data_IF_357499799279
#
_entry.id   IF_357499799279
#
_cell.length_a   1.000
_cell.length_b   1.000
_cell.length_c   1.000
_cell.angle_alpha   90.00
_cell.angle_beta   90.00
_cell.angle_gamma   90.00
#
_symmetry.space_group_name_H-M   'P 1'
#
loop_
_entity.id
_entity.type
_entity.pdbx_description
1 polymer ?
#
# COMPACT_ATOMS: atom_id res chain seq x y z
N UNK A 1 67.66 12.13 34.78
CA UNK A 1 66.42 12.16 34.46
C UNK A 1 65.68 12.35 35.49
N UNK A 2 64.80 13.54 35.36
CA UNK A 2 63.82 13.32 37.02
C UNK A 2 62.73 12.56 37.09
N UNK A 3 62.78 11.80 38.23
CA UNK A 3 61.66 11.08 38.88
C UNK A 3 59.79 11.39 38.34
N UNK A 4 60.02 12.78 38.69
CA UNK A 4 58.95 13.70 38.64
C UNK A 4 58.45 13.84 37.32
N UNK A 5 58.85 13.63 36.34
CA UNK A 5 58.32 14.11 35.13
C UNK A 5 58.14 12.77 34.69
N UNK A 6 58.69 11.90 34.72
CA UNK A 6 58.24 10.29 34.76
C UNK A 6 56.71 10.08 35.45
N UNK A 7 55.98 10.87 36.61
CA UNK A 7 55.30 10.51 37.56
C UNK A 7 53.98 11.35 36.54
N UNK A 8 54.33 12.23 35.92
CA UNK A 8 53.20 13.25 35.78
C UNK A 8 52.94 12.76 34.21
N UNK A 9 54.03 11.91 32.98
CA UNK A 9 53.20 11.45 32.02
C UNK A 9 52.39 10.46 31.88
N UNK A 10 52.94 9.39 33.12
CA UNK A 10 51.90 8.48 33.46
C UNK A 10 50.45 8.67 33.71
N UNK A 11 50.26 9.86 34.54
CA UNK A 11 49.08 10.33 35.17
C UNK A 11 48.36 10.78 34.00
N UNK A 12 49.13 11.45 33.12
CA UNK A 12 48.77 12.13 31.81
C UNK A 12 47.88 10.73 30.87
N UNK A 13 48.91 10.09 30.56
CA UNK A 13 48.44 8.48 30.02
C UNK A 13 47.35 8.21 30.59
N UNK A 14 47.21 7.69 31.62
CA UNK A 14 45.85 7.18 32.28
C UNK A 14 44.75 8.03 32.34
N UNK A 15 44.92 9.18 32.55
CA UNK A 15 43.93 9.77 31.97
C UNK A 15 43.10 10.16 30.62
N UNK A 16 44.35 10.01 29.76
CA UNK A 16 43.98 9.45 28.35
C UNK A 16 43.01 8.22 28.19
N UNK A 17 43.75 7.24 28.95
CA UNK A 17 42.85 6.08 28.50
C UNK A 17 41.63 5.80 29.58
N UNK A 18 41.76 6.54 30.75
CA UNK A 18 40.12 6.60 31.05
C UNK A 18 39.28 7.34 30.25
N UNK A 19 39.56 8.80 29.82
CA UNK A 19 38.94 9.22 28.94
C UNK A 19 38.49 8.65 27.80
N UNK A 20 39.27 7.36 26.75
CA UNK A 20 39.02 7.08 25.89
C UNK A 20 38.13 5.60 26.11
N UNK A 21 38.15 4.99 26.90
CA UNK A 21 36.94 3.76 27.55
C UNK A 21 35.77 4.75 27.84
N UNK A 22 35.53 6.18 28.35
CA UNK A 22 34.43 6.47 28.51
C UNK A 22 34.03 7.12 27.22
N UNK A 23 34.67 7.06 26.47
CA UNK A 23 34.19 7.09 24.41
C UNK A 23 33.94 6.17 24.29
N UNK A 24 34.41 5.27 24.17
CA UNK A 24 34.37 3.85 23.53
C UNK A 24 32.70 2.95 24.16
N UNK A 25 32.71 3.60 25.73
CA UNK A 25 31.59 3.05 26.28
C UNK A 25 30.36 4.17 25.91
N UNK A 26 30.63 5.49 25.53
CA UNK A 26 29.17 6.08 25.26
C UNK A 26 28.95 5.43 24.02
N UNK A 27 30.08 5.41 22.67
CA UNK A 27 29.90 5.33 21.36
C UNK A 27 28.87 3.55 21.23
N UNK A 28 29.59 2.73 21.98
CA UNK A 28 28.90 1.76 22.12
C UNK A 28 27.29 1.67 22.66
N UNK A 29 26.79 2.77 23.39
CA UNK A 29 25.60 2.78 23.74
C UNK A 29 24.65 3.99 22.66
N UNK A 30 25.10 4.75 21.94
CA UNK A 30 24.66 5.68 20.93
C UNK A 30 24.68 4.83 19.84
N UNK A 31 25.43 3.94 19.46
CA UNK A 31 25.29 2.86 18.22
C UNK A 31 24.20 1.78 18.21
N UNK A 32 22.61 2.32 17.37
CA UNK A 32 21.98 1.59 17.63
C UNK A 32 21.73 -0.25 17.50
N UNK A 33 21.54 -0.83 18.36
CA UNK A 33 21.94 -2.25 18.15
C UNK A 33 21.57 -2.88 16.73
N UNK A 34 22.58 -3.92 16.14
CA UNK A 34 21.73 -4.39 14.55
C UNK A 34 20.85 -4.81 14.82
N UNK A 35 20.10 -5.73 15.92
CA UNK A 35 18.85 -6.51 16.24
C UNK A 35 17.90 -5.24 15.62
N UNK A 36 17.87 -3.56 15.64
CA UNK A 36 17.23 -2.82 15.25
C UNK A 36 17.03 -2.41 14.12
N UNK A 37 18.25 -2.35 13.47
CA UNK A 37 18.45 -2.46 11.99
C UNK A 37 17.91 -3.45 11.02
N UNK A 38 18.21 -4.59 11.39
CA UNK A 38 17.97 -5.66 10.96
C UNK A 38 15.88 -5.87 11.13
N UNK A 39 15.64 -5.59 12.06
CA UNK A 39 13.84 -4.98 12.20
C UNK A 39 13.51 -4.31 11.22
N UNK A 40 13.93 -3.01 11.59
CA UNK A 40 13.56 -2.36 10.37
C UNK A 40 13.79 -2.72 9.19
N UNK A 41 14.95 -3.14 8.42
CA UNK A 41 14.68 -4.01 7.04
C UNK A 41 13.82 -5.03 6.78
N UNK A 42 13.52 -5.51 7.94
CA UNK A 42 12.71 -6.99 7.97
C UNK A 42 11.36 -6.36 7.64
N UNK A 43 11.20 -5.22 8.50
CA UNK A 43 9.61 -4.50 8.42
C UNK A 43 9.12 -3.46 7.01
N UNK A 44 10.87 -3.47 6.53
CA UNK A 44 10.46 -2.56 5.23
C UNK A 44 10.16 -3.07 4.10
N UNK A 45 10.79 -4.74 3.78
CA UNK A 45 11.04 -5.71 3.14
C UNK A 45 9.02 -6.25 3.24
N UNK A 46 8.53 -6.42 4.53
CA UNK A 46 7.52 -7.09 4.32
C UNK A 46 6.28 -6.46 4.04
N UNK A 47 6.69 -4.87 3.98
CA UNK A 47 5.55 -3.67 3.50
C UNK A 47 5.93 -3.66 1.98
N UNK A 48 7.27 -4.09 1.41
CA UNK A 48 7.71 -3.89 -0.46
C UNK A 48 6.85 -4.92 -0.92
N UNK A 49 6.63 -6.17 -0.08
CA UNK A 49 5.95 -7.55 -0.71
C UNK A 49 4.77 -7.87 -0.51
N UNK A 50 3.90 -6.72 0.15
CA UNK A 50 2.76 -6.93 0.64
C UNK A 50 1.50 -7.39 -0.53
N UNK A 51 0.99 -8.70 -0.05
CA UNK A 51 -0.33 -9.01 -1.05
C UNK A 51 -1.49 -8.37 -0.72
N UNK A 52 -2.06 -7.63 -1.91
CA UNK A 52 -3.40 -6.43 -1.68
C UNK A 52 -4.22 -7.32 -2.66
N UNK A 53 -5.47 -7.26 -1.79
CA UNK A 53 -6.28 -7.79 -3.08
C UNK A 53 -7.53 -6.38 -3.57
N UNK A 54 -7.24 -6.25 -4.55
CA UNK A 54 -8.28 -5.00 -5.02
C UNK A 54 -9.31 -5.25 -5.74
N UNK A 55 -10.73 -5.07 -5.55
CA UNK A 55 -11.67 -5.14 -5.95
C UNK A 55 -12.38 -3.97 -6.54
N UNK A 56 -12.71 -4.25 -8.27
CA UNK A 56 -13.78 -3.05 -8.53
C UNK A 56 -14.59 -3.71 -9.05
N UNK A 57 -15.62 -2.49 -8.67
CA UNK A 57 -17.14 -3.06 -8.70
C UNK A 57 -17.80 -1.82 -9.61
N UNK A 58 -18.84 -2.03 -10.04
CA UNK A 58 -19.49 -0.95 -11.13
C UNK A 58 -20.13 -1.83 -12.34
N UNK A 59 -20.46 -0.83 -13.08
CA UNK A 59 -20.88 -0.96 -14.56
C UNK A 59 -19.93 -1.19 -15.40
N UNK A 60 -20.20 -0.84 -16.91
CA UNK A 60 -19.39 -0.49 -18.51
C UNK A 60 -18.23 -0.35 -18.15
N UNK A 61 -17.93 0.34 -17.07
CA UNK A 61 -16.72 1.04 -17.21
C UNK A 61 -15.27 0.09 -16.18
N UNK A 62 -15.91 -0.30 -14.94
CA UNK A 62 -15.76 -1.29 -14.84
C UNK A 62 -15.37 -2.84 -15.55
N UNK A 63 -16.70 -3.08 -16.08
CA UNK A 63 -16.48 -4.00 -17.08
C UNK A 63 -15.08 -4.07 -18.07
N UNK A 64 -14.85 -2.93 -18.48
CA UNK A 64 -13.76 -2.42 -19.66
C UNK A 64 -14.54 -2.29 -20.72
N UNK A 65 -15.80 -1.78 -20.85
CA UNK A 65 -16.30 -2.07 -21.91
C UNK A 65 -15.78 -0.57 -22.87
N UNK A 66 -15.44 -0.53 -24.17
CA UNK A 66 -14.82 0.68 -24.59
C UNK A 66 -13.76 0.75 -25.07
N UNK A 67 -12.61 -0.20 -24.04
CA UNK A 67 -11.03 -0.63 -24.13
C UNK A 67 -10.61 -1.01 -25.23
N UNK A 68 -10.55 -0.15 -26.39
CA UNK A 68 -9.62 -0.90 -27.81
C UNK A 68 -8.66 -1.79 -27.62
N UNK A 69 -7.59 -1.12 -26.98
CA UNK A 69 -6.78 -2.49 -26.08
C UNK A 69 -7.02 -3.56 -25.74
N UNK A 70 -8.10 -3.95 -25.69
CA UNK A 70 -8.85 -5.25 -25.12
C UNK A 70 -7.71 -5.80 -23.63
N UNK A 71 -7.79 -4.85 -23.29
CA UNK A 71 -6.93 -5.18 -21.58
C UNK A 71 -7.83 -5.11 -20.77
N UNK A 72 -9.23 -4.69 -20.87
CA UNK A 72 -10.13 -5.11 -19.29
C UNK A 72 -10.28 -3.98 -19.11
N UNK A 73 -9.76 -2.67 -19.81
CA UNK A 73 -10.08 -1.19 -19.04
C UNK A 73 -9.23 -1.00 -18.01
N UNK A 74 -9.61 -0.07 -16.87
CA UNK A 74 -8.95 0.85 -16.70
C UNK A 74 -8.40 -0.13 -15.65
N UNK A 75 -9.39 -0.91 -15.07
CA UNK A 75 -8.82 -2.16 -13.75
C UNK A 75 -7.08 -2.75 -13.80
N UNK A 76 -6.98 -3.02 -14.99
CA UNK A 76 -5.79 -3.79 -14.88
C UNK A 76 -4.32 -2.57 -14.93
N UNK A 77 -4.37 -1.51 -15.88
CA UNK A 77 -3.94 -0.57 -15.49
C UNK A 77 -3.60 0.05 -13.94
N UNK A 78 -4.61 0.20 -13.32
CA UNK A 78 -4.53 0.59 -11.75
C UNK A 78 -3.58 -0.73 -10.65
N UNK A 79 -4.42 -1.38 -10.86
CA UNK A 79 -3.84 -2.94 -10.79
C UNK A 79 -1.83 -2.82 -11.00
N UNK A 80 -1.44 -2.38 -12.04
CA UNK A 80 -0.18 -2.49 -12.70
C UNK A 80 0.16 -1.11 -11.36
N UNK A 81 -0.16 -0.27 -11.79
CA UNK A 81 0.32 1.29 -10.79
C UNK A 81 0.50 1.19 -9.49
N UNK A 82 -0.53 0.26 -8.69
CA UNK A 82 -0.52 -0.01 -7.64
C UNK A 82 0.53 -0.87 -7.12
N UNK A 83 0.50 -1.69 -8.09
CA UNK A 83 2.62 -2.51 -8.01
C UNK A 83 3.45 -2.15 -8.15
N UNK A 84 3.64 -1.22 -9.06
CA UNK A 84 4.77 -0.08 -9.30
C UNK A 84 4.90 0.65 -8.19
N UNK A 85 4.05 1.22 -7.83
CA UNK A 85 3.78 2.63 -6.99
C UNK A 85 4.05 1.80 -5.25
N UNK A 86 4.02 0.89 -4.84
CA UNK A 86 3.52 0.60 -3.74
C UNK A 86 4.35 -0.76 -3.35
N UNK A 87 4.88 -1.34 -4.36
CA UNK A 87 5.83 -2.39 -4.22
C UNK A 87 4.98 -3.52 -3.84
N UNK A 88 3.94 -3.86 -3.91
CA UNK A 88 2.88 -4.72 -3.72
C UNK A 88 2.66 -5.90 -4.33
N UNK A 89 2.23 -6.53 -4.20
CA UNK A 89 1.52 -8.10 -5.27
C UNK A 89 -0.04 -7.90 -5.75
N UNK A 90 -0.57 -7.18 -5.94
CA UNK A 90 -2.03 -6.92 -6.15
C UNK A 90 -2.80 -8.46 -7.42
N UNK A 91 -3.73 -8.85 -6.41
CA UNK A 91 -4.61 -9.49 -7.15
C UNK A 91 -6.03 -8.73 -6.99
N UNK A 92 -6.42 -8.19 -8.20
CA UNK A 92 -7.23 -7.37 -8.50
C UNK A 92 -8.73 -8.28 -9.00
N UNK A 93 -9.32 -8.00 -8.34
CA UNK A 93 -11.25 -8.74 -9.00
C UNK A 93 -12.18 -7.63 -9.71
N UNK A 94 -12.44 -8.09 -10.99
CA UNK A 94 -13.23 -7.33 -11.50
C UNK A 94 -14.69 -7.65 -11.62
N UNK A 95 -15.57 -7.00 -11.02
CA UNK A 95 -16.85 -6.91 -10.49
C UNK A 95 -17.91 -6.24 -11.38
N UNK A 96 -17.84 -5.71 -12.85
CA UNK A 96 -18.33 -4.62 -13.94
C UNK A 96 -18.87 -5.73 -14.52
N UNK A 97 -20.29 -5.08 -14.80
CA UNK A 97 -21.56 -4.96 -15.46
C UNK A 97 -21.92 -4.04 -16.17
N UNK A 98 -21.45 -4.11 -17.21
CA UNK A 98 -22.33 -3.50 -18.19
C UNK A 98 -23.91 -3.18 -18.01
N UNK A 99 -24.27 -2.09 -18.58
CA UNK A 99 -26.01 -1.37 -18.02
C UNK A 99 -26.34 -1.35 -16.86
N UNK A 100 -25.53 -2.33 -15.62
CA UNK A 100 -26.07 -2.36 -14.15
C UNK A 100 -26.41 -0.95 -13.50
N UNK A 101 -27.29 -0.61 -13.02
CA UNK A 101 -27.99 0.89 -12.18
C UNK A 101 -27.21 0.81 -10.71
N UNK A 102 -27.33 1.93 -9.90
CA UNK A 102 -26.72 1.88 -8.42
C UNK A 102 -27.70 0.67 -7.70
N UNK A 103 -28.81 0.50 -7.83
CA UNK A 103 -29.23 -0.71 -7.60
C UNK A 103 -29.16 -2.09 -8.11
N UNK A 104 -29.11 -2.29 -8.52
CA UNK A 104 -28.24 -3.50 -9.37
C UNK A 104 -26.94 -3.80 -8.91
N UNK A 105 -25.79 -2.98 -8.49
CA UNK A 105 -24.39 -3.35 -8.27
C UNK A 105 -25.22 -3.05 -6.69
N UNK A 106 -25.66 -2.62 -5.73
CA UNK A 106 -25.78 -2.28 -4.51
C UNK A 106 -26.48 -4.17 -3.79
N UNK A 107 -27.53 -4.65 -4.70
CA UNK A 107 -28.10 -5.50 -4.63
C UNK A 107 -26.87 -6.90 -4.91
N UNK A 108 -26.19 -6.51 -5.61
CA UNK A 108 -24.92 -7.78 -5.97
C UNK A 108 -24.04 -8.01 -4.83
N UNK A 109 -23.46 -6.61 -4.04
CA UNK A 109 -23.09 -6.34 -3.09
C UNK A 109 -23.78 -7.17 -2.09
N UNK A 110 -24.96 -6.85 -1.77
CA UNK A 110 -25.42 -7.58 -0.52
C UNK A 110 -25.54 -8.87 -0.82
N UNK A 111 -26.08 -9.21 -1.91
CA UNK A 111 -26.23 -10.82 -2.22
C UNK A 111 -25.55 -11.72 -2.35
N UNK A 112 -24.09 -11.22 -3.34
CA UNK A 112 -23.18 -12.42 -3.84
C UNK A 112 -22.49 -12.91 -2.54
N UNK A 113 -21.99 -13.69 -2.75
CA UNK A 113 -21.13 -14.29 -1.13
C UNK A 113 -19.80 -14.26 -1.96
N UNK A 114 -19.23 -14.56 -3.20
CA UNK A 114 -17.97 -13.98 -3.29
C UNK A 114 -17.77 -12.58 -3.56
N UNK A 115 -18.28 -11.40 -4.07
CA UNK A 115 -18.27 -10.63 -4.14
C UNK A 115 -18.12 -9.77 -2.36
N UNK A 116 -18.74 -10.17 -1.27
CA UNK A 116 -18.85 -10.14 -0.18
C UNK A 116 -17.60 -10.46 0.32
N UNK A 117 -17.17 -11.58 0.40
CA UNK A 117 -15.83 -12.22 0.59
C UNK A 117 -14.59 -11.41 0.31
N UNK A 118 -14.67 -10.76 -0.89
CA UNK A 118 -13.08 -10.38 -1.75
C UNK A 118 -13.59 -8.70 -1.49
N UNK A 119 -14.47 -8.32 -0.86
CA UNK A 119 -14.73 -7.14 -0.41
C UNK A 119 -14.75 -7.01 0.64
N UNK A 120 -14.30 -8.23 1.65
CA UNK A 120 -13.78 -7.92 3.14
C UNK A 120 -12.39 -8.21 3.06
N UNK A 121 -11.69 -8.32 1.82
CA UNK A 121 -10.53 -8.45 1.68
C UNK A 121 -9.34 -7.88 1.28
N UNK A 122 -10.53 -6.59 0.45
CA UNK A 122 -9.91 -5.97 -0.18
C UNK A 122 -9.02 -4.92 0.70
N UNK A 123 -8.13 -4.08 0.42
CA UNK A 123 -7.13 -2.85 0.84
C UNK A 123 -7.52 -1.83 -0.30
N UNK A 124 -7.90 -2.00 -1.52
CA UNK A 124 -8.12 -0.82 -2.50
C UNK A 124 -9.86 -1.71 -2.94
N UNK A 125 -10.20 -0.55 -3.16
CA UNK A 125 -11.79 -0.45 -3.91
C UNK A 125 -11.70 0.55 -4.66
N UNK A 126 -12.56 -0.11 -6.11
CA UNK A 126 -13.12 1.25 -7.30
C UNK A 126 -14.34 1.13 -7.00
N UNK A 127 -15.09 1.98 -7.59
CA UNK A 127 -16.85 2.05 -7.50
C UNK A 127 -17.20 2.92 -8.86
N UNK A 128 -17.58 2.44 -9.49
CA UNK A 128 -18.26 3.25 -10.91
C UNK A 128 -20.21 3.06 -11.02
N UNK A 129 -20.17 3.85 -10.96
CA UNK A 129 -22.20 3.88 -10.42
C UNK A 129 -22.35 5.36 -10.89
N UNK A 130 -23.80 5.09 -11.43
CA UNK A 130 -24.88 6.05 -11.44
C UNK A 130 -25.16 6.70 -12.85
N UNK A 131 -24.03 6.23 -13.86
CA UNK A 131 -24.17 7.12 -15.28
C UNK A 131 -25.81 5.81 -15.68
N UNK A 132 -25.36 4.84 -15.44
CA UNK A 132 -27.02 4.24 -16.13
C UNK A 132 -28.52 4.46 -15.55
N UNK A 133 -28.12 5.12 -14.31
CA UNK A 133 -29.25 5.49 -13.43
C UNK A 133 -29.87 6.75 -14.44
N UNK A 134 -29.14 7.69 -15.12
CA UNK A 134 -29.05 8.82 -15.10
C UNK A 134 -29.98 8.58 -16.93
N UNK A 135 -28.89 7.95 -17.60
CA UNK A 135 -29.64 7.32 -19.12
C UNK A 135 -30.91 6.70 -19.05
N UNK A 136 -31.44 5.74 -17.55
CA UNK A 136 -32.67 5.25 -17.81
C UNK A 136 -33.61 6.32 -17.79
N UNK A 137 -33.71 7.28 -16.66
CA UNK A 137 -34.38 8.69 -16.31
C UNK A 137 -34.81 9.01 -17.67
N UNK A 138 -33.37 9.86 -18.48
CA UNK A 138 -33.80 10.56 -19.87
C UNK A 138 -34.57 9.52 -20.85
N UNK A 139 -34.31 8.08 -20.89
CA UNK A 139 -35.09 7.70 -22.03
C UNK A 139 -36.14 7.04 -21.76
N UNK A 140 -36.67 7.10 -20.23
CA UNK A 140 -37.89 7.26 -19.37
C UNK A 140 -39.24 8.33 -20.38
N UNK A 141 -38.54 9.47 -19.62
CA UNK A 141 -38.78 10.88 -20.18
C UNK A 141 -39.24 11.17 -21.14
N UNK A 142 -38.27 10.83 -22.20
CA UNK A 142 -38.50 11.11 -23.75
C UNK A 142 -39.50 10.50 -24.33
N UNK A 143 -39.54 8.79 -23.59
CA UNK A 143 -40.66 7.47 -24.22
C UNK A 143 -42.42 8.26 -23.71
N UNK A 144 -42.30 8.99 -23.04
CA UNK A 144 -43.44 9.71 -22.02
C UNK A 144 -44.03 10.63 -23.13
N UNK A 145 -42.92 12.04 -23.61
CA UNK A 145 -43.48 12.46 -24.47
C UNK A 145 -44.10 12.34 -25.48
N UNK A 146 -44.02 10.83 -26.19
CA UNK A 146 -44.79 10.77 -27.60
C UNK A 146 -45.90 9.58 -27.29
#
# INVERSE_FOLDING_TARGET
MNKWKESELVRSLVGFFLLFLLFVGLFIFIVPSTNQSSKIAEKIKSIKNEKVTYVAIGDSLTQGVGDSSNQGGFVPVLSQALESDFDWQVTSRNYGIAGNTSNQILKRMQEKKDIQRDLKKAKVMTLTVGGNDVIHVIKDDITNLN
#
